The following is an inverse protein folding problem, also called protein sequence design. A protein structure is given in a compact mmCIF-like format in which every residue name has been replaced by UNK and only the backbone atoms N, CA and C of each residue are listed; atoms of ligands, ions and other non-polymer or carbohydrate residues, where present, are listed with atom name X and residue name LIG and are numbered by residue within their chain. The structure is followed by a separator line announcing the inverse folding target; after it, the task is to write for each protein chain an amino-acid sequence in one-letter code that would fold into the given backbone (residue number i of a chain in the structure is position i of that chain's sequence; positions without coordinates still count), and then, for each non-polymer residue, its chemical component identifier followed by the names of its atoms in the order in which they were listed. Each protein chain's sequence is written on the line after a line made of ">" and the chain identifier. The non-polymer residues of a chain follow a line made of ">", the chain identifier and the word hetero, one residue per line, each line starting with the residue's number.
data_IF_424360842597
#
_entry.id   IF_424360842597
#
_cell.length_a   1.000
_cell.length_b   1.000
_cell.length_c   1.000
_cell.angle_alpha   90.00
_cell.angle_beta   90.00
_cell.angle_gamma   90.00
#
_symmetry.space_group_name_H-M   'P 1'
#
loop_
_entity.id
_entity.type
_entity.pdbx_description
1 polymer ?
#
# COMPACT_ATOMS: atom_id res chain seq x y z
N UNK A 1 -0.37 19.96 4.85
CA UNK A 1 0.93 18.99 4.87
C UNK A 1 0.16 18.03 5.44
N UNK A 2 0.41 17.14 3.62
CA UNK A 2 0.28 15.49 3.81
C UNK A 2 1.55 14.56 4.85
N UNK A 3 1.28 14.12 6.26
CA UNK A 3 2.45 13.78 6.38
C UNK A 3 2.62 12.44 6.08
N UNK A 4 3.84 11.49 6.09
CA UNK A 4 4.42 10.45 5.82
C UNK A 4 4.14 9.92 6.63
N UNK A 5 3.26 8.62 5.70
CA UNK A 5 3.06 7.21 6.88
C UNK A 5 3.73 6.50 6.47
N UNK A 6 4.70 5.47 7.67
CA UNK A 6 5.43 4.48 7.54
C UNK A 6 4.38 3.22 7.79
N UNK A 7 4.62 1.81 6.79
CA UNK A 7 4.26 0.94 6.92
C UNK A 7 4.98 -0.10 6.99
N UNK A 8 4.75 -0.78 8.36
CA UNK A 8 6.17 -2.19 8.18
C UNK A 8 5.44 -3.24 7.57
N UNK A 9 5.87 -4.21 7.27
CA UNK A 9 5.34 -5.48 6.65
C UNK A 9 3.85 -5.87 7.09
N UNK A 10 2.87 -6.02 7.28
CA UNK A 10 1.49 -6.68 7.79
C UNK A 10 0.90 -5.62 8.58
N UNK A 11 1.69 -4.39 8.15
CA UNK A 11 0.91 -3.21 8.48
C UNK A 11 0.23 -2.31 7.83
N UNK A 12 -1.35 -1.49 8.50
CA UNK A 12 -1.94 -1.43 7.25
C UNK A 12 -2.50 0.22 7.64
N UNK A 13 -2.82 0.99 6.75
CA UNK A 13 -3.40 2.06 6.73
C UNK A 13 -5.02 2.21 5.92
N UNK A 14 -5.86 2.90 6.66
CA UNK A 14 -7.33 3.24 5.72
C UNK A 14 -6.74 4.38 4.81
N UNK A 15 -6.85 3.72 2.82
CA UNK A 15 -6.60 5.26 2.29
C UNK A 15 -8.03 6.62 3.04
N UNK A 16 -8.81 6.14 2.24
CA UNK A 16 -9.74 7.80 3.33
C UNK A 16 -11.42 6.83 2.92
N UNK A 17 -12.08 7.64 3.92
CA UNK A 17 -13.54 7.52 4.31
C UNK A 17 -14.08 6.61 3.22
N UNK A 18 -14.45 5.98 3.54
CA UNK A 18 -15.10 4.95 2.06
C UNK A 18 -14.40 4.29 0.91
N UNK A 19 -13.24 4.55 1.44
CA UNK A 19 -11.76 3.24 0.67
C UNK A 19 -11.66 2.44 1.23
N UNK A 20 -10.46 1.81 0.40
CA UNK A 20 -10.01 0.01 1.13
C UNK A 20 -9.03 0.29 2.52
N UNK A 21 -8.43 -0.45 2.88
CA UNK A 21 -7.53 -0.83 3.77
C UNK A 21 -6.16 -1.12 2.45
N UNK A 22 -5.37 -1.03 2.59
CA UNK A 22 -4.03 -1.54 1.98
C UNK A 22 -3.13 -1.11 3.48
N UNK A 23 -2.16 -2.76 3.16
CA UNK A 23 -1.00 -3.36 3.69
C UNK A 23 0.41 -3.76 2.81
N UNK A 24 1.11 -3.48 3.55
CA UNK A 24 2.37 -3.64 2.97
C UNK A 24 2.33 -5.09 3.02
N UNK A 25 3.16 -5.57 2.20
CA UNK A 25 3.21 -7.10 1.82
C UNK A 25 4.70 -7.32 1.74
N UNK A 26 5.47 -6.29 1.35
CA UNK A 26 6.77 -6.45 1.55
C UNK A 26 7.46 -6.39 -0.16
N UNK A 27 8.83 -6.93 -0.21
CA UNK A 27 9.13 -7.32 -2.09
C UNK A 27 9.20 -8.47 -2.41
N UNK A 28 8.88 -8.92 -3.55
CA UNK A 28 9.03 -10.39 -3.45
C UNK A 28 10.42 -10.77 -4.28
N UNK A 29 10.78 -9.14 -5.03
CA UNK A 29 11.47 -9.05 -5.52
C UNK A 29 12.73 -8.51 -5.26
N UNK A 30 14.07 -8.09 -5.46
CA UNK A 30 14.79 -6.74 -5.62
C UNK A 30 13.96 -5.58 -5.91
N UNK A 31 13.61 -5.37 -7.24
CA UNK A 31 12.89 -4.59 -8.05
C UNK A 31 11.23 -4.26 -8.30
N UNK A 32 10.53 -5.23 -7.27
CA UNK A 32 9.66 -5.00 -7.25
C UNK A 32 8.54 -5.10 -5.59
N UNK A 33 7.71 -3.99 -5.55
CA UNK A 33 7.11 -4.33 -3.96
C UNK A 33 5.51 -4.48 -4.09
N UNK A 34 5.09 -5.04 -3.10
CA UNK A 34 3.92 -6.05 -3.37
C UNK A 34 2.61 -4.56 -2.17
N UNK A 35 1.89 -4.32 -2.67
CA UNK A 35 0.62 -3.63 -1.37
C UNK A 35 -0.66 -4.70 -1.58
N UNK A 36 -1.28 -4.93 -0.15
CA UNK A 36 -2.71 -5.96 -0.50
C UNK A 36 -3.64 -5.02 -0.52
N UNK A 37 -4.97 -4.36 -1.58
CA UNK A 37 -6.17 -4.02 -1.13
C UNK A 37 -6.96 -5.12 -0.72
N UNK A 38 -7.33 -4.32 0.36
CA UNK A 38 -8.44 -5.09 0.99
C UNK A 38 -9.59 -4.33 1.30
N UNK A 39 -11.00 -4.84 0.52
CA UNK A 39 -12.14 -4.23 0.74
C UNK A 39 -13.04 -4.27 1.53
N UNK A 40 -13.28 -5.54 2.29
CA UNK A 40 -14.01 -5.87 3.44
C UNK A 40 -13.35 -6.92 4.26
N UNK A 41 -14.03 -6.34 5.40
CA UNK A 41 -13.25 -7.17 6.80
C UNK A 41 -14.78 -8.00 7.30
N UNK A 42 -13.94 -8.73 7.80
CA UNK A 42 -14.77 -9.92 8.32
C UNK A 42 -15.20 -11.24 7.26
N UNK A 43 -16.46 -11.94 7.92
CA UNK A 43 -17.00 -13.28 6.98
C UNK A 43 -16.98 -12.45 5.50
N UNK A 44 -16.74 -13.44 4.33
CA UNK A 44 -16.69 -12.55 3.05
C UNK A 44 -16.17 -11.63 2.35
N UNK A 45 -14.47 -11.30 3.61
CA UNK A 45 -13.55 -10.23 3.02
C UNK A 45 -12.53 -10.89 2.11
N UNK A 46 -12.80 -9.78 1.27
CA UNK A 46 -11.67 -10.25 -0.09
C UNK A 46 -10.85 -9.23 -0.17
N UNK A 47 -9.45 -9.64 -0.24
CA UNK A 47 -8.41 -8.89 -0.99
C UNK A 47 -7.35 -9.37 -1.77
N UNK A 48 -6.23 -8.65 -2.76
CA UNK A 48 -5.61 -9.32 -3.52
C UNK A 48 -4.15 -8.34 -3.27
N UNK A 49 -3.39 -8.85 -3.96
CA UNK A 49 -1.67 -8.44 -3.93
C UNK A 49 -1.95 -7.67 -4.94
N UNK A 50 -1.04 -6.20 -5.70
CA UNK A 50 -0.58 -5.75 -6.32
C UNK A 50 0.60 -5.41 -6.13
N UNK A 51 1.51 -5.04 -7.39
CA UNK A 51 2.63 -5.63 -7.63
C UNK A 51 3.09 -4.42 -8.40
N UNK A 52 4.20 -3.58 -8.04
CA UNK A 52 4.66 -2.61 -8.65
C UNK A 52 6.17 -2.42 -8.46
N UNK A 53 6.75 -1.91 -9.76
CA UNK A 53 8.04 -1.74 -9.74
C UNK A 53 8.77 -0.97 -8.95
N UNK A 54 10.03 -1.51 -7.95
CA UNK A 54 10.29 -0.41 -7.05
C UNK A 54 10.66 1.33 -7.38
N UNK A 55 10.62 1.25 -8.58
CA UNK A 55 11.28 2.84 -9.61
C UNK A 55 9.96 3.28 -9.53
N UNK A 56 8.47 2.81 -9.74
CA UNK A 56 7.30 3.18 -9.36
C UNK A 56 6.98 4.10 -8.31
N UNK A 57 7.30 5.45 -8.16
CA UNK A 57 6.57 6.01 -6.92
C UNK A 57 5.12 6.76 -7.09
N UNK A 58 4.67 6.83 -7.93
CA UNK A 58 2.97 7.10 -8.11
C UNK A 58 2.52 5.99 -8.49
N UNK A 59 1.71 5.62 -7.29
CA UNK A 59 0.68 4.46 -7.82
C UNK A 59 -0.67 4.88 -7.53
N UNK A 60 -2.00 4.37 -7.98
CA UNK A 60 -3.21 4.24 -7.55
C UNK A 60 -3.92 3.10 -7.11
N UNK A 61 -4.48 2.72 -5.82
CA UNK A 61 -4.71 1.91 -5.32
C UNK A 61 -6.56 2.55 -5.00
N UNK A 62 -7.77 1.56 -5.60
CA UNK A 62 -9.01 2.21 -5.37
C UNK A 62 -9.42 3.85 -5.78
N UNK A 63 -8.67 4.15 -6.79
CA UNK A 63 -8.51 5.32 -6.87
C UNK A 63 -8.21 6.54 -6.53
N UNK A 64 -7.15 6.12 -5.44
CA UNK A 64 -6.67 6.88 -4.57
C UNK A 64 -5.44 6.66 -5.11
N UNK A 65 -4.33 8.57 -5.15
CA UNK A 65 -3.51 8.08 -5.91
C UNK A 65 -2.77 8.51 -4.34
N UNK A 66 -1.41 7.55 -4.47
CA UNK A 66 -0.24 7.42 -3.35
C UNK A 66 0.76 7.39 -3.85
N UNK A 67 1.89 8.34 -3.22
CA UNK A 67 2.79 8.77 -3.88
C UNK A 67 3.98 7.86 -2.54
N UNK A 68 4.83 6.60 -3.17
CA UNK A 68 5.40 6.03 -2.70
C UNK A 68 7.23 6.88 -2.66
N UNK A 69 7.56 7.08 -1.15
CA UNK A 69 8.67 8.14 -0.88
C UNK A 69 9.93 7.07 -1.11
N UNK A 70 9.98 6.53 -0.15
CA UNK A 70 10.44 4.63 -0.08
C UNK A 70 9.82 3.63 0.02
N UNK A 71 10.89 2.13 -0.47
CA UNK A 71 10.15 1.37 -0.19
C UNK A 71 11.86 0.26 0.42
N UNK A 72 11.63 -0.41 1.13
CA UNK A 72 12.65 -1.46 1.59
C UNK A 72 11.89 -3.09 2.08
N UNK A 73 12.80 -3.89 2.16
CA UNK A 73 11.49 -5.18 2.37
C UNK A 73 11.14 -5.43 3.34
N UNK A 74 11.40 -4.66 4.62
CA UNK A 74 10.71 -4.60 5.84
C UNK A 74 9.64 -3.13 5.90
N UNK A 75 9.70 -2.44 5.10
CA UNK A 75 9.00 -1.28 5.30
C UNK A 75 8.75 -0.04 3.95
N UNK A 76 7.57 0.18 3.86
CA UNK A 76 7.28 1.30 3.08
C UNK A 76 6.62 2.25 3.31
N UNK A 77 7.18 3.98 2.87
CA UNK A 77 6.80 4.96 3.07
C UNK A 77 6.13 5.45 2.08
N UNK A 78 4.73 6.04 2.63
CA UNK A 78 3.81 7.11 1.66
C UNK A 78 3.12 7.84 2.07
N UNK A 79 2.56 8.38 1.26
CA UNK A 79 2.00 9.42 1.09
C UNK A 79 0.71 10.01 -0.14
N UNK A 80 -0.12 9.68 1.21
CA UNK A 80 -1.71 9.83 0.62
C UNK A 80 -2.31 11.09 0.13
N UNK A 81 -2.24 11.42 -0.95
CA UNK A 81 -3.38 12.58 -1.69
C UNK A 81 -4.35 12.94 -1.10
#
# INVERSE_FOLDING_TARGET
>A
MIRPIVLSVGESVHLRRGKDHIFYAGMPSENVYSIVQRKAAGYQGYAWSLFFPKKQQEITVDGVSIFVENVTPQAITLRIG
#
